data_IF_133443855002
#
_entry.id   IF_133443855002
#
_cell.length_a   1.000
_cell.length_b   1.000
_cell.length_c   1.000
_cell.angle_alpha   90.00
_cell.angle_beta   90.00
_cell.angle_gamma   90.00
#
_symmetry.space_group_name_H-M   'P 1'
#
loop_
_entity.id
_entity.type
_entity.pdbx_description
1 polymer ?
#
# COMPACT_ATOMS: atom_id res chain seq x y z
N UNK A 1 9.93 15.12 19.19
CA UNK A 1 10.25 14.14 18.51
C UNK A 1 9.19 12.76 18.59
N UNK A 2 8.20 13.09 19.07
CA UNK A 2 6.97 12.40 18.96
C UNK A 2 6.33 13.24 17.92
N UNK A 3 6.31 14.02 17.45
CA UNK A 3 5.80 15.04 16.40
C UNK A 3 6.19 14.44 15.15
N UNK A 4 7.58 14.13 15.01
CA UNK A 4 8.19 13.60 13.55
C UNK A 4 7.93 12.32 13.19
N UNK A 5 7.54 11.21 14.02
CA UNK A 5 7.35 9.78 13.81
C UNK A 5 5.98 9.44 14.07
N UNK A 6 4.93 9.39 13.59
CA UNK A 6 3.81 8.85 13.97
C UNK A 6 3.40 7.53 14.66
N UNK A 7 4.83 6.50 14.72
CA UNK A 7 5.02 5.12 14.91
C UNK A 7 5.69 5.10 16.38
N UNK A 8 6.04 6.43 16.85
CA UNK A 8 7.27 6.36 18.06
C UNK A 8 6.45 6.19 18.77
N UNK A 9 5.24 6.26 19.42
CA UNK A 9 4.45 6.00 20.60
C UNK A 9 4.04 4.27 20.59
N UNK A 10 4.21 3.97 19.55
CA UNK A 10 3.44 2.68 19.71
C UNK A 10 4.78 1.77 20.27
N UNK A 11 5.89 2.13 19.07
CA UNK A 11 7.15 1.57 19.09
C UNK A 11 7.04 1.91 21.27
N UNK A 12 7.24 3.02 21.66
CA UNK A 12 7.43 2.97 22.84
C UNK A 12 6.72 2.32 23.88
N UNK A 13 5.18 2.06 23.46
CA UNK A 13 4.81 1.06 24.59
C UNK A 13 5.26 -0.50 24.01
N UNK A 14 5.25 -0.73 22.97
CA UNK A 14 5.61 -1.96 22.82
C UNK A 14 7.00 -2.83 23.11
N UNK A 15 8.79 -1.74 22.92
CA UNK A 15 9.44 -2.18 23.48
C UNK A 15 9.71 -1.37 24.82
N UNK A 16 9.03 -0.15 25.84
CA UNK A 16 9.38 0.39 26.74
C UNK A 16 10.50 2.15 26.26
N UNK A 17 10.33 2.57 26.93
CA UNK A 17 11.32 4.16 27.13
C UNK A 17 12.35 3.94 27.95
N UNK A 18 13.09 2.99 28.22
CA UNK A 18 14.28 3.09 28.17
C UNK A 18 15.22 2.43 26.94
N UNK A 19 14.35 1.24 26.52
CA UNK A 19 15.25 0.43 25.00
C UNK A 19 14.85 1.77 23.66
N UNK A 20 13.82 2.59 23.88
CA UNK A 20 13.51 3.73 22.26
C UNK A 20 14.85 4.20 22.39
N UNK A 21 15.80 4.55 23.44
CA UNK A 21 16.92 5.45 23.20
C UNK A 21 18.03 4.21 22.66
N UNK A 22 18.19 3.24 22.32
CA UNK A 22 19.03 2.55 21.72
C UNK A 22 18.46 2.07 20.40
N UNK A 23 17.41 2.71 19.84
CA UNK A 23 16.62 2.59 18.83
C UNK A 23 17.24 3.43 17.50
N UNK A 24 18.09 3.64 16.67
CA UNK A 24 18.47 4.59 15.74
C UNK A 24 17.37 4.99 15.03
N UNK A 25 16.96 6.65 14.95
CA UNK A 25 15.94 7.29 13.93
C UNK A 25 15.55 6.65 12.74
N UNK A 26 16.44 6.72 12.13
CA UNK A 26 16.06 5.07 10.61
C UNK A 26 15.10 4.34 10.52
N UNK A 27 15.48 3.32 12.00
CA UNK A 27 14.79 2.25 12.38
C UNK A 27 13.08 2.69 12.73
N UNK A 28 13.13 3.51 13.12
CA UNK A 28 11.76 4.79 13.93
C UNK A 28 10.97 5.04 12.69
N UNK A 29 11.69 5.57 11.16
CA UNK A 29 11.15 6.19 10.41
C UNK A 29 10.56 5.25 9.47
N UNK A 30 11.65 3.89 9.54
CA UNK A 30 11.04 2.86 8.54
C UNK A 30 9.95 1.92 9.21
N UNK A 31 9.70 2.08 10.38
CA UNK A 31 8.70 1.05 11.34
C UNK A 31 7.65 2.09 11.03
N UNK A 32 7.79 2.99 10.79
CA UNK A 32 6.41 4.27 10.62
C UNK A 32 6.10 3.95 9.21
N UNK A 33 7.02 3.99 8.18
CA UNK A 33 6.71 3.91 6.66
C UNK A 33 5.90 2.79 6.27
N UNK A 34 6.38 1.41 7.09
CA UNK A 34 5.69 -0.40 7.11
C UNK A 34 4.63 0.28 7.77
N UNK A 35 3.98 0.73 8.49
CA UNK A 35 2.99 0.89 9.49
C UNK A 35 2.03 1.40 8.32
N UNK A 36 2.21 2.65 7.04
CA UNK A 36 1.71 3.69 6.66
C UNK A 36 1.23 2.48 5.21
N UNK A 37 2.38 1.70 4.58
CA UNK A 37 2.17 0.64 3.63
C UNK A 37 1.28 -0.24 4.19
N UNK A 38 1.16 -1.06 5.45
CA UNK A 38 0.29 -2.01 5.55
C UNK A 38 -1.41 -0.98 5.49
N UNK A 39 -1.63 0.13 6.10
CA UNK A 39 -2.96 1.11 5.95
C UNK A 39 -3.06 0.86 4.43
N UNK A 40 -2.28 1.36 3.70
CA UNK A 40 -2.53 1.63 1.80
C UNK A 40 -2.36 0.49 1.47
N UNK A 41 -1.97 -0.99 2.13
CA UNK A 41 -2.78 -2.47 1.17
C UNK A 41 -3.77 -2.55 2.04
N UNK A 42 -4.35 -2.01 3.07
CA UNK A 42 -5.45 -2.43 3.80
C UNK A 42 -6.46 -1.98 2.52
N UNK A 43 -6.45 -0.65 2.47
CA UNK A 43 -7.43 -0.01 1.43
C UNK A 43 -7.56 -0.17 0.10
N UNK A 44 -6.06 -0.42 -0.87
CA UNK A 44 -6.19 -1.39 -1.90
C UNK A 44 -6.99 -2.85 -1.99
N UNK A 45 -6.98 -3.69 -0.74
CA UNK A 45 -7.68 -4.74 -0.50
C UNK A 45 -9.45 -4.39 -0.31
N UNK A 46 -9.86 -3.47 0.43
CA UNK A 46 -10.75 -3.25 0.74
C UNK A 46 -11.67 -2.58 -0.88
N UNK A 47 -10.63 -1.34 -1.53
CA UNK A 47 -11.67 -1.30 -2.92
C UNK A 47 -11.70 -2.46 -3.66
N UNK A 48 -10.85 -3.71 -3.38
CA UNK A 48 -11.02 -4.27 -4.24
C UNK A 48 -11.74 -5.67 -3.84
N UNK A 49 -12.16 -5.57 -2.88
CA UNK A 49 -12.93 -6.72 -1.98
C UNK A 49 -12.42 -7.85 -1.81
N UNK A 50 -10.96 -7.65 -1.10
CA UNK A 50 -10.34 -8.83 -1.19
C UNK A 50 -10.13 -9.03 0.60
N UNK A 51 -9.95 -10.41 0.90
CA UNK A 51 -9.99 -10.10 2.89
C UNK A 51 -9.06 -10.75 3.29
N UNK A 52 -7.84 -11.49 2.08
CA UNK A 52 -6.86 -12.01 2.66
C UNK A 52 -5.46 -11.88 1.53
N UNK A 53 -4.66 -11.35 1.85
CA UNK A 53 -3.18 -11.23 0.47
C UNK A 53 -2.87 -12.01 -0.33
N UNK A 54 -3.37 -13.19 -0.49
CA UNK A 54 -3.44 -14.20 -0.89
C UNK A 54 -4.51 -14.03 -2.60
N UNK A 55 -5.66 -13.32 -1.79
CA UNK A 55 -6.89 -12.98 -3.01
C UNK A 55 -5.98 -12.23 -3.95
N UNK A 56 -5.06 -11.16 -3.21
CA UNK A 56 -4.70 -10.17 -4.40
C UNK A 56 -3.62 -10.72 -6.20
N UNK A 57 -4.07 -10.45 -6.63
CA UNK A 57 -3.68 -10.82 -8.06
C UNK A 57 -3.38 -10.06 -9.20
N UNK A 58 -2.54 -9.64 -10.06
CA UNK A 58 -1.93 -9.00 -11.15
C UNK A 58 -3.72 -8.01 -11.31
N UNK A 59 -4.75 -8.64 -11.14
CA UNK A 59 -5.85 -7.80 -11.65
C UNK A 59 -6.39 -6.55 -10.66
N UNK A 60 -6.17 -6.37 -9.41
CA UNK A 60 -6.33 -5.70 -8.52
C UNK A 60 -5.37 -4.38 -9.02
N UNK A 61 -4.30 -4.42 -9.60
CA UNK A 61 -3.25 -3.36 -10.23
C UNK A 61 -2.89 -3.00 -11.31
N UNK A 62 -2.50 -2.12 -11.79
CA UNK A 62 -2.68 -1.09 -12.57
C UNK A 62 -1.04 -0.19 -12.73
N UNK A 63 -0.67 -0.31 -14.09
CA UNK A 63 0.37 0.36 -14.61
C UNK A 63 0.07 2.30 -14.55
N UNK A 64 0.97 2.87 -13.48
CA UNK A 64 0.80 4.11 -13.93
C UNK A 64 1.55 4.72 -14.85
N UNK A 65 2.33 3.90 -15.68
CA UNK A 65 2.89 4.52 -17.18
C UNK A 65 2.81 3.64 -18.67
N UNK A 66 3.00 3.83 -19.45
CA UNK A 66 2.92 3.31 -20.87
C UNK A 66 4.17 1.83 -20.89
N UNK A 67 5.28 2.62 -20.33
CA UNK A 67 6.41 1.66 -19.94
C UNK A 67 6.73 0.50 -19.42
N UNK A 68 6.05 1.39 -18.06
CA UNK A 68 5.92 -0.45 -17.01
C UNK A 68 4.46 -1.51 -17.35
N UNK A 69 3.60 -0.38 -18.42
CA UNK A 69 2.66 -1.70 -19.15
C UNK A 69 3.29 -2.59 -20.35
N UNK A 70 4.23 -2.06 -20.67
CA UNK A 70 5.14 -2.52 -21.68
C UNK A 70 5.38 -4.17 -21.63
N UNK A 71 6.52 -3.83 -20.05
CA UNK A 71 7.38 -4.52 -19.59
C UNK A 71 7.22 -5.24 -18.77
N UNK A 72 5.63 -5.12 -18.02
CA UNK A 72 4.91 -6.07 -17.15
C UNK A 72 3.80 -6.71 -17.88
N UNK A 73 3.25 -6.82 -18.62
CA UNK A 73 2.34 -6.49 -19.21
C UNK A 73 1.41 -6.37 -18.54
N UNK A 74 1.32 -5.56 -17.62
CA UNK A 74 -0.27 -5.20 -16.67
C UNK A 74 -0.66 -3.59 -17.20
N UNK A 75 -1.93 -3.86 -17.20
CA UNK A 75 -2.65 -2.52 -18.07
C UNK A 75 -2.35 -1.54 -18.03
N UNK A 76 -2.36 -0.32 -18.17
CA UNK A 76 -2.30 1.09 -17.96
C UNK A 76 -3.23 1.65 -17.19
N UNK A 77 -3.60 2.30 -16.19
CA UNK A 77 -4.55 3.02 -15.58
C UNK A 77 -6.01 3.30 -16.70
N UNK A 78 -5.51 3.75 -17.43
CA UNK A 78 -6.82 4.48 -18.43
C UNK A 78 -7.32 3.40 -19.50
N UNK A 79 -6.46 1.82 -19.36
CA UNK A 79 -7.42 0.95 -20.25
C UNK A 79 -8.32 0.36 -19.46
N UNK A 80 -7.56 -0.25 -18.05
CA UNK A 80 -8.18 -0.70 -16.81
C UNK A 80 -9.66 -0.81 -16.83
N UNK A 81 -10.03 -2.06 -17.71
CA UNK A 81 -12.06 -1.97 -17.02
C UNK A 81 -12.41 -1.01 -18.34
N UNK A 82 -11.73 -0.63 -19.14
CA UNK A 82 -12.51 0.10 -20.59
C UNK A 82 -13.33 -1.00 -21.20
N UNK A 83 -13.38 -1.71 -21.68
CA UNK A 83 -13.93 -3.12 -22.55
C UNK A 83 -15.29 -3.78 -21.49
N UNK A 84 -15.52 -3.27 -20.08
CA UNK A 84 -15.92 -3.85 -19.43
C UNK A 84 -17.27 -2.42 -19.35
N UNK A 85 -16.54 -1.30 -19.04
CA UNK A 85 -17.58 0.08 -19.33
C UNK A 85 -18.06 0.20 -20.59
N UNK A 86 -17.45 0.03 -21.80
CA UNK A 86 -18.36 -0.34 -23.18
C UNK A 86 -19.26 -1.13 -23.19
N UNK A 87 -19.68 -2.08 -22.62
CA UNK A 87 -20.24 -3.49 -22.91
C UNK A 87 -21.43 -2.86 -21.69
N UNK A 88 -21.27 -2.12 -20.61
CA UNK A 88 -22.65 -1.54 -20.06
C UNK A 88 -22.81 -0.55 -20.62
N UNK A 89 -22.53 0.08 -21.28
CA UNK A 89 -22.90 1.60 -22.36
C UNK A 89 -23.45 1.01 -23.32
N UNK A 90 -23.44 -0.05 -24.30
CA UNK A 90 -24.30 -0.74 -25.09
C UNK A 90 -25.03 -1.78 -24.82
N UNK A 91 -25.19 -1.87 -23.43
CA UNK A 91 -26.45 -2.31 -23.15
C UNK A 91 -27.63 -1.77 -22.69
#
# INVERSE_FOLDING_TARGET
MDEIFAGYHDLEKKLGKDEMKNIPYGAIGFYTLADKLGCGLQQLMAGARKFSLNQVTRQEIFSGNRETAHETGIPHVADVNNESAKKILNS
#
